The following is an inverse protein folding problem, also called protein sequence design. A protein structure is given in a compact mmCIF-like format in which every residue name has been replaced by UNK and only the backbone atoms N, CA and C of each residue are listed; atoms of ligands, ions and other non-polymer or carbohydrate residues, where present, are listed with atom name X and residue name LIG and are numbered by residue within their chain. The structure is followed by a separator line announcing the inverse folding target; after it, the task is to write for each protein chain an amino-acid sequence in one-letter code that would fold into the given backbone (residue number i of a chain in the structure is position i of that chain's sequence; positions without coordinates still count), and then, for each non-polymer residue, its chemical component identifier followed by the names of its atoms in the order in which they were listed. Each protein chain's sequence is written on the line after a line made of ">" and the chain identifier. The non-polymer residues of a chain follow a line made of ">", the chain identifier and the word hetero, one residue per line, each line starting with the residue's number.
data_IF_158369872318
#
_entry.id   IF_158369872318
#
_cell.length_a   1.000
_cell.length_b   1.000
_cell.length_c   1.000
_cell.angle_alpha   90.00
_cell.angle_beta   90.00
_cell.angle_gamma   90.00
#
_symmetry.space_group_name_H-M   'P 1'
#
loop_
_entity.id
_entity.type
_entity.pdbx_description
1 polymer ?
#
# COMPACT_ATOMS: atom_id res chain seq x y z
N UNK A 1 -32.62 9.95 -0.49
CA UNK A 1 -32.94 9.35 0.29
C UNK A 1 -32.40 8.25 0.36
N UNK A 2 -31.10 7.79 0.67
CA UNK A 2 -31.27 6.01 0.50
C UNK A 2 -30.42 5.68 1.84
N UNK A 3 -31.45 5.02 3.00
CA UNK A 3 -30.65 4.70 3.80
C UNK A 3 -29.84 3.69 3.76
N UNK A 4 -28.66 3.49 4.36
CA UNK A 4 -27.74 2.47 5.00
C UNK A 4 -27.30 3.17 6.35
N UNK A 5 -27.50 2.69 7.09
CA UNK A 5 -27.65 3.10 8.54
C UNK A 5 -25.84 3.69 8.95
N UNK A 6 -26.06 4.90 9.63
CA UNK A 6 -25.06 4.96 10.82
C UNK A 6 -23.85 4.10 10.91
N UNK A 7 -23.05 4.82 10.28
CA UNK A 7 -21.21 4.36 10.56
C UNK A 7 -20.99 5.53 10.05
N UNK A 8 -20.63 6.04 10.97
CA UNK A 8 -19.79 7.28 11.26
C UNK A 8 -18.61 6.51 11.62
N UNK A 9 -17.77 6.55 10.83
CA UNK A 9 -16.25 6.05 10.52
C UNK A 9 -15.68 7.20 11.21
N UNK A 10 -15.34 7.44 12.59
CA UNK A 10 -14.17 8.30 13.31
C UNK A 10 -13.78 7.58 14.29
N UNK A 11 -12.92 7.21 13.46
CA UNK A 11 -11.71 6.40 14.16
C UNK A 11 -10.32 7.15 13.33
N UNK A 12 -9.34 8.30 13.69
CA UNK A 12 -8.51 8.46 13.20
C UNK A 12 -7.37 7.16 13.60
N UNK A 13 -6.68 6.30 13.31
CA UNK A 13 -6.33 5.40 13.82
C UNK A 13 -4.49 5.47 13.56
N UNK A 14 -4.13 6.25 14.30
CA UNK A 14 -2.62 6.66 13.89
C UNK A 14 -1.96 5.46 14.64
N UNK A 15 -1.35 4.47 13.88
CA UNK A 15 -0.41 3.11 14.22
C UNK A 15 0.77 3.49 13.71
N UNK A 16 1.86 3.83 14.21
CA UNK A 16 3.27 4.01 13.92
C UNK A 16 4.05 3.30 14.17
N UNK A 17 5.07 2.27 13.47
CA UNK A 17 5.87 1.26 13.66
C UNK A 17 7.22 1.84 13.00
N UNK A 18 8.09 1.07 14.03
CA UNK A 18 9.53 1.16 13.28
C UNK A 18 10.46 0.18 13.14
N UNK A 19 10.83 -0.17 11.99
CA UNK A 19 11.74 -1.69 12.28
C UNK A 19 13.06 -1.39 11.68
N UNK A 20 13.79 -1.54 12.70
CA UNK A 20 15.37 -1.76 11.81
C UNK A 20 15.87 -2.62 10.26
N UNK A 21 16.62 -2.00 9.55
CA UNK A 21 16.87 -3.23 8.42
C UNK A 21 17.99 -2.78 8.40
N UNK A 22 18.91 -3.90 8.61
CA UNK A 22 20.48 -3.80 8.02
C UNK A 22 20.52 -3.60 6.31
N UNK A 23 20.47 -2.37 5.81
CA UNK A 23 20.99 -2.28 4.68
C UNK A 23 21.10 -1.11 4.06
N UNK A 24 21.70 -0.21 2.92
CA UNK A 24 21.34 0.70 2.69
C UNK A 24 20.62 1.33 2.51
N UNK A 25 20.54 2.94 2.36
CA UNK A 25 18.95 3.77 2.53
C UNK A 25 18.46 3.45 0.66
N UNK A 26 19.62 3.39 -0.48
CA UNK A 26 19.28 3.17 -1.81
C UNK A 26 18.63 2.28 -1.72
N UNK A 27 19.18 1.19 -1.39
CA UNK A 27 18.80 -0.38 -1.39
C UNK A 27 17.19 -0.51 -0.84
N UNK A 28 16.93 0.54 0.12
CA UNK A 28 15.36 0.22 1.11
C UNK A 28 14.62 1.19 0.12
N UNK A 29 15.16 2.08 -0.86
CA UNK A 29 14.45 3.22 -1.27
C UNK A 29 13.88 1.89 -2.72
N UNK A 30 14.88 1.52 -3.16
CA UNK A 30 14.64 0.67 -4.46
C UNK A 30 13.62 -0.06 -4.37
N UNK A 31 13.50 -0.60 -3.14
CA UNK A 31 12.29 -1.57 -2.78
C UNK A 31 11.18 -1.13 -2.85
N UNK A 32 10.91 -0.03 -2.23
CA UNK A 32 10.05 0.58 -2.27
C UNK A 32 9.27 0.85 -3.53
N UNK A 33 9.86 1.18 -4.62
CA UNK A 33 9.42 2.30 -5.48
C UNK A 33 9.72 1.62 -6.97
N UNK A 34 10.29 0.43 -7.21
CA UNK A 34 11.17 -0.13 -8.23
C UNK A 34 9.62 -1.61 -8.34
N UNK A 35 8.85 -1.43 -9.28
CA UNK A 35 8.00 -2.31 -9.57
C UNK A 35 8.59 -3.63 -9.68
N UNK A 36 9.55 -3.98 -10.47
CA UNK A 36 10.41 -5.26 -10.05
C UNK A 36 10.88 -5.88 -9.31
N UNK A 37 10.89 -4.98 -8.10
CA UNK A 37 11.56 -5.37 -6.49
C UNK A 37 10.49 -5.67 -5.87
N UNK A 38 9.42 -4.93 -5.78
CA UNK A 38 8.21 -4.78 -5.19
C UNK A 38 7.23 -5.98 -5.64
N UNK A 39 7.08 -6.67 -7.12
CA UNK A 39 6.72 -7.93 -7.52
C UNK A 39 7.36 -9.09 -6.37
N UNK A 40 8.55 -8.81 -6.09
CA UNK A 40 9.63 -10.34 -5.10
C UNK A 40 8.61 -9.92 -3.85
N UNK A 41 8.70 -9.10 -3.49
CA UNK A 41 8.34 -9.38 -1.80
C UNK A 41 6.71 -9.13 -1.80
N UNK A 42 5.91 -8.36 -3.02
CA UNK A 42 4.78 -8.70 -2.65
C UNK A 42 4.15 -9.44 -4.22
N UNK A 43 4.45 -10.78 -3.62
CA UNK A 43 4.36 -11.95 -3.99
C UNK A 43 2.75 -12.18 -5.56
N UNK A 44 3.98 -11.26 -6.64
CA UNK A 44 4.17 -10.83 -8.17
C UNK A 44 2.57 -9.75 -8.63
N UNK A 45 2.47 -9.08 -7.50
CA UNK A 45 2.24 -8.30 -7.67
C UNK A 45 2.64 -6.79 -8.48
N UNK A 46 2.01 -6.55 -9.79
CA UNK A 46 2.27 -5.50 -10.68
C UNK A 46 1.97 -3.73 -9.67
N UNK A 47 3.28 -2.83 -9.42
CA UNK A 47 2.91 -1.26 -8.85
C UNK A 47 2.78 -0.61 -10.34
N UNK A 48 1.64 0.03 -10.62
CA UNK A 48 1.83 1.00 -11.56
C UNK A 48 1.39 2.21 -11.45
N UNK A 49 2.89 3.03 -11.80
CA UNK A 49 2.52 4.45 -11.44
C UNK A 49 3.50 4.86 -12.25
N UNK A 50 3.06 6.57 -12.32
CA UNK A 50 3.77 7.36 -13.11
C UNK A 50 5.64 7.47 -11.83
N UNK A 51 5.50 7.63 -10.67
CA UNK A 51 6.30 7.39 -9.73
C UNK A 51 7.02 8.88 -9.29
N UNK A 52 5.26 10.07 -9.39
CA UNK A 52 5.73 11.65 -8.94
C UNK A 52 4.43 11.86 -7.97
N UNK A 53 5.08 12.72 -6.92
CA UNK A 53 3.65 13.33 -6.29
C UNK A 53 2.85 13.82 -6.83
N UNK A 54 1.50 13.31 -6.58
CA UNK A 54 0.26 14.01 -7.10
C UNK A 54 0.03 12.76 -8.00
N UNK A 55 0.66 11.45 -8.43
CA UNK A 55 0.57 10.49 -9.44
C UNK A 55 -0.72 9.38 -8.61
N UNK A 56 -1.15 8.97 -9.22
CA UNK A 56 -2.00 7.42 -8.96
C UNK A 56 -1.21 6.39 -9.10
N UNK A 57 -1.13 5.23 -8.01
CA UNK A 57 -0.36 4.14 -7.87
C UNK A 57 -1.15 3.35 -7.98
N UNK A 58 -1.10 1.99 -8.50
CA UNK A 58 -2.32 0.76 -8.76
C UNK A 58 -1.53 -0.37 -8.38
N UNK A 59 -2.19 -1.19 -7.28
CA UNK A 59 -1.57 -2.57 -7.27
C UNK A 59 -2.14 -3.13 -7.43
N UNK A 60 -1.76 -4.70 -8.87
CA UNK A 60 -2.70 -5.20 -9.01
C UNK A 60 -2.32 -6.43 -8.97
N UNK A 61 -2.98 -7.91 -8.89
CA UNK A 61 -2.60 -9.31 -9.37
C UNK A 61 -3.66 -10.13 -9.15
N UNK A 62 -3.10 -11.36 -9.30
CA UNK A 62 -3.97 -12.68 -8.87
C UNK A 62 -3.61 -13.00 -7.82
N UNK A 63 -4.88 -13.17 -6.57
CA UNK A 63 -4.82 -13.46 -5.25
C UNK A 63 -5.97 -14.56 -5.48
N UNK A 64 -4.89 -16.07 -4.93
CA UNK A 64 -6.62 -16.88 -4.26
C UNK A 64 -7.29 -17.73 -6.18
N UNK A 65 -6.91 -17.24 -6.77
CA UNK A 65 -7.64 -17.14 -8.17
C UNK A 65 -8.39 -16.12 -8.44
N UNK A 66 -8.62 -15.39 -7.48
CA UNK A 66 -9.26 -13.93 -8.18
C UNK A 66 -8.37 -12.36 -7.92
N UNK A 67 -8.55 -11.70 -9.39
CA UNK A 67 -8.02 -10.80 -9.40
C UNK A 67 -8.34 -9.61 -8.64
N UNK A 68 -7.37 -8.25 -8.33
CA UNK A 68 -7.40 -7.53 -7.50
C UNK A 68 -6.44 -6.59 -7.84
N UNK A 69 -7.09 -5.43 -7.81
CA UNK A 69 -6.74 -4.01 -8.21
C UNK A 69 -6.98 -2.96 -7.14
N UNK A 70 -5.96 -2.01 -6.24
CA UNK A 70 -6.09 -1.10 -5.38
C UNK A 70 -5.88 -0.39 -5.60
N UNK A 71 -6.12 1.14 -5.53
CA UNK A 71 -5.60 2.53 -6.06
C UNK A 71 -5.75 3.48 -5.05
N UNK A 72 -4.23 3.89 -5.40
CA UNK A 72 -3.48 5.13 -4.05
C UNK A 72 -3.20 6.25 -5.05
N UNK A 73 -2.51 7.47 -4.14
CA UNK A 73 -2.49 8.27 -4.59
C UNK A 73 -0.62 8.68 -4.05
N UNK A 74 0.36 9.05 -4.38
CA UNK A 74 1.79 9.50 -3.65
C UNK A 74 1.38 10.60 -3.27
N UNK A 75 1.33 10.91 -2.15
CA UNK A 75 1.00 12.25 -1.55
C UNK A 75 2.55 12.90 -1.41
N UNK A 76 3.53 12.14 -0.77
CA UNK A 76 4.63 12.56 -0.87
C UNK A 76 5.83 11.65 -1.64
N UNK A 77 6.88 11.84 -2.35
CA UNK A 77 8.26 11.79 -3.21
C UNK A 77 9.32 11.97 -2.97
N UNK A 78 10.29 12.03 -1.57
CA UNK A 78 11.12 12.75 -1.76
C UNK A 78 11.80 11.36 -2.30
N UNK A 79 13.33 11.51 -2.76
CA UNK A 79 14.05 10.36 -2.80
C UNK A 79 15.28 9.88 -1.30
N UNK A 80 15.21 8.75 -0.91
CA UNK A 80 15.78 8.74 0.05
C UNK A 80 15.54 9.13 0.97
N UNK A 81 14.87 10.07 1.87
CA UNK A 81 14.05 10.26 3.03
C UNK A 81 12.54 10.05 2.77
N UNK A 82 11.89 10.00 1.86
CA UNK A 82 10.11 9.85 2.04
C UNK A 82 9.60 9.59 1.44
N UNK A 83 8.52 8.65 1.65
CA UNK A 83 7.86 8.02 0.74
C UNK A 83 6.30 8.14 0.92
N UNK A 84 5.50 8.91 0.59
CA UNK A 84 3.94 9.36 1.66
C UNK A 84 3.00 8.38 0.56
N UNK A 85 2.04 7.56 0.95
CA UNK A 85 1.14 7.36 -0.05
C UNK A 85 -0.42 6.90 0.95
N UNK A 86 -1.31 7.52 -0.09
CA UNK A 86 -2.62 6.93 0.36
C UNK A 86 -3.38 6.33 -0.55
N UNK A 87 -3.70 4.89 0.22
CA UNK A 87 -4.54 3.97 -0.48
C UNK A 87 -5.81 4.13 0.17
N UNK A 88 -7.01 4.05 -1.67
CA UNK A 88 -8.33 4.08 -1.52
C UNK A 88 -8.54 2.72 -1.56
N UNK A 89 -9.12 2.16 -0.10
CA UNK A 89 -9.43 0.58 -0.62
C UNK A 89 -10.80 0.74 -1.47
N UNK A 90 -10.69 0.58 -2.36
CA UNK A 90 -12.06 0.29 -3.42
C UNK A 90 -12.76 -1.47 -2.79
N UNK A 91 -13.65 -1.41 -1.90
CA UNK A 91 -14.19 -2.99 -1.77
C UNK A 91 -14.78 -3.10 -2.60
N UNK A 92 -13.52 -4.55 -3.10
CA UNK A 92 -14.03 -5.39 -3.93
C UNK A 92 -12.84 -6.97 -3.45
N UNK A 93 -13.44 -7.24 -1.84
CA UNK A 93 -12.97 -8.45 -1.62
C UNK A 93 -12.03 -8.14 -1.22
N UNK A 94 -11.51 -7.65 -0.61
CA UNK A 94 -9.43 -7.48 -0.53
C UNK A 94 -9.20 -8.86 0.01
N UNK A 95 -8.07 -9.57 -0.19
CA UNK A 95 -7.20 -10.11 0.64
C UNK A 95 -7.28 -10.33 2.15
N UNK A 96 -7.41 -10.97 2.84
CA UNK A 96 -6.86 -11.01 3.91
C UNK A 96 -5.66 -10.74 4.18
N UNK A 97 -4.97 -11.08 3.36
CA UNK A 97 -3.37 -10.70 3.46
C UNK A 97 -3.03 -9.61 3.69
N UNK A 98 -3.75 -8.36 3.25
CA UNK A 98 -3.27 -6.74 3.26
C UNK A 98 -3.55 -6.73 4.91
N UNK A 99 -4.68 -7.06 5.26
CA UNK A 99 -4.88 -6.71 6.71
C UNK A 99 -4.11 -7.30 7.77
N UNK A 100 -3.14 -8.73 7.26
CA UNK A 100 -2.25 -10.08 7.85
C UNK A 100 -1.17 -8.72 8.35
N UNK A 101 -0.52 -8.32 6.71
CA UNK A 101 0.61 -7.58 7.13
C UNK A 101 0.54 -6.33 7.52
N UNK A 102 -0.41 -6.11 7.71
CA UNK A 102 -0.92 -4.57 8.47
C UNK A 102 -0.72 -4.88 10.03
N UNK A 103 -1.62 -6.23 10.06
CA UNK A 103 -1.97 -6.44 11.63
C UNK A 103 -0.21 -7.42 12.42
N UNK A 104 0.39 -7.93 11.38
CA UNK A 104 1.92 -8.56 11.74
C UNK A 104 2.75 -7.25 11.70
N UNK A 105 2.60 -6.26 11.05
CA UNK A 105 3.68 -5.53 11.26
C UNK A 105 3.13 -4.78 12.35
N UNK A 106 1.33 -4.97 12.35
CA UNK A 106 0.82 -4.02 14.05
C UNK A 106 1.00 -4.66 15.47
N UNK A 107 1.46 -5.92 15.76
CA UNK A 107 2.05 -6.54 16.56
C UNK A 107 3.82 -6.51 16.73
#
# INVERSE_FOLDING_TARGET
>A
MFYLGELKYESKFNNKKNISIQASISKVWNALIDPEVIKLYLFGTQAISDWKEGSSIIFTGVWNGKEYKDHGIILKLEKEKCFDIIIGVVFQELPIFLKIILFSLLN
#
